data_IF_896325123138
#
_entry.id   IF_896325123138
#
_cell.length_a   1.000
_cell.length_b   1.000
_cell.length_c   1.000
_cell.angle_alpha   90.00
_cell.angle_beta   90.00
_cell.angle_gamma   90.00
#
_symmetry.space_group_name_H-M   'P 1'
#
loop_
_entity.id
_entity.type
_entity.pdbx_description
1 polymer ?
#
# COMPACT_ATOMS: atom_id res chain seq x y z
N UNK A 1 -2.72 -20.18 -21.69
CA UNK A 1 -2.13 -20.38 -20.55
C UNK A 1 -2.55 -19.36 -19.49
N UNK A 2 -2.35 -18.35 -19.76
CA UNK A 2 -2.86 -17.26 -19.19
C UNK A 2 -4.25 -17.49 -17.94
N UNK A 3 -5.56 -18.26 -18.87
CA UNK A 3 -6.26 -18.44 -17.67
C UNK A 3 -6.29 -19.51 -16.12
N UNK A 4 -5.23 -20.27 -17.11
CA UNK A 4 -4.49 -21.01 -15.82
C UNK A 4 -3.57 -20.35 -14.54
N UNK A 5 -2.99 -20.06 -14.97
CA UNK A 5 -2.32 -18.41 -13.89
C UNK A 5 -2.84 -18.01 -13.10
N UNK A 6 -3.70 -17.34 -13.70
CA UNK A 6 -5.37 -16.24 -13.05
C UNK A 6 -5.79 -17.32 -12.12
N UNK A 7 -6.25 -18.43 -12.53
CA UNK A 7 -6.66 -19.60 -11.30
C UNK A 7 -5.74 -19.49 -10.21
N UNK A 8 -4.64 -19.96 -10.75
CA UNK A 8 -3.77 -20.51 -9.66
C UNK A 8 -3.22 -19.48 -8.89
N UNK A 9 -3.22 -17.89 -8.78
CA UNK A 9 -2.89 -16.43 -8.48
C UNK A 9 -4.30 -16.43 -7.55
N UNK A 10 -5.44 -16.53 -7.59
CA UNK A 10 -6.73 -16.09 -7.09
C UNK A 10 -6.89 -17.61 -6.24
N UNK A 11 -6.21 -18.75 -6.10
CA UNK A 11 -6.54 -19.61 -4.84
C UNK A 11 -4.97 -19.60 -4.25
N UNK A 12 -3.89 -18.90 -4.32
CA UNK A 12 -2.90 -18.46 -3.29
C UNK A 12 -3.86 -16.89 -2.90
N UNK A 13 -3.93 -16.13 -2.91
CA UNK A 13 -4.95 -15.30 -2.31
C UNK A 13 -5.88 -15.80 -1.41
N UNK A 14 -6.79 -16.77 -1.95
CA UNK A 14 -7.64 -17.23 -0.57
C UNK A 14 -6.98 -17.60 0.32
N UNK A 15 -6.12 -18.67 0.15
CA UNK A 15 -5.49 -18.93 1.01
C UNK A 15 -4.98 -18.27 2.16
N UNK A 16 -4.19 -17.24 1.62
CA UNK A 16 -3.62 -15.90 2.75
C UNK A 16 -4.92 -14.89 2.65
N UNK A 17 -5.65 -14.57 2.86
CA UNK A 17 -6.50 -13.85 2.80
C UNK A 17 -6.79 -13.05 4.30
N UNK A 18 -7.18 -14.58 4.80
CA UNK A 18 -7.17 -14.47 6.50
C UNK A 18 -5.86 -14.14 7.59
N UNK A 19 -4.71 -14.30 7.29
CA UNK A 19 -3.70 -14.18 7.96
C UNK A 19 -3.40 -12.36 7.73
N UNK A 20 -3.72 -12.02 6.81
CA UNK A 20 -3.34 -10.79 6.06
C UNK A 20 -4.45 -9.80 6.77
N UNK A 21 -5.70 -10.56 6.69
CA UNK A 21 -6.86 -9.39 7.47
C UNK A 21 -6.46 -9.18 8.41
N UNK A 22 -6.24 -10.03 9.28
CA UNK A 22 -6.02 -10.39 10.78
C UNK A 22 -4.63 -9.15 11.14
N UNK A 23 -3.95 -9.53 10.20
CA UNK A 23 -2.60 -8.53 10.33
C UNK A 23 -3.11 -7.05 10.35
N UNK A 24 -3.76 -6.80 9.29
CA UNK A 24 -4.13 -5.31 9.35
C UNK A 24 -5.66 -4.97 10.22
N UNK A 25 -6.30 -5.83 10.49
CA UNK A 25 -7.28 -5.35 11.98
C UNK A 25 -6.53 -5.21 13.02
N UNK A 26 -5.37 -5.69 13.22
CA UNK A 26 -4.65 -5.59 14.42
C UNK A 26 -3.69 -4.27 14.61
N UNK A 27 -3.56 -3.60 13.02
CA UNK A 27 -2.91 -2.07 13.34
C UNK A 27 -3.78 -1.58 12.37
N UNK A 28 -4.51 -0.19 13.07
CA UNK A 28 -5.47 0.25 12.51
C UNK A 28 -4.94 1.49 11.33
N UNK A 29 -3.50 1.71 11.67
CA UNK A 29 -2.63 2.09 10.74
C UNK A 29 -2.54 1.87 9.54
N UNK A 30 -2.05 0.54 9.14
CA UNK A 30 -1.88 -0.42 8.11
C UNK A 30 -3.24 -0.17 7.12
N UNK A 31 -3.93 -0.61 8.18
CA UNK A 31 -5.12 -0.67 7.21
C UNK A 31 -5.77 0.71 6.41
N UNK A 32 -5.36 1.94 6.78
CA UNK A 32 -5.93 2.74 6.27
C UNK A 32 -4.97 3.13 5.47
N UNK A 33 -3.05 2.67 5.40
CA UNK A 33 -2.70 2.89 4.34
C UNK A 33 -3.10 1.92 3.08
N UNK A 34 -3.56 1.00 3.32
CA UNK A 34 -4.05 -0.39 2.40
C UNK A 34 -4.67 0.29 1.17
N UNK A 35 -6.15 0.98 2.36
CA UNK A 35 -6.99 1.47 1.77
C UNK A 35 -6.85 2.76 0.86
N UNK A 36 -5.91 3.36 0.93
CA UNK A 36 -5.18 4.44 0.48
C UNK A 36 -4.77 3.86 -0.94
N UNK A 37 -3.57 3.09 -0.72
CA UNK A 37 -2.64 2.67 -1.73
C UNK A 37 -3.77 1.92 -3.24
N UNK A 38 -4.86 1.16 -2.78
CA UNK A 38 -5.52 0.62 -3.51
C UNK A 38 -6.23 1.71 -3.92
N UNK A 39 -6.54 2.78 -3.90
CA UNK A 39 -7.43 4.12 -4.32
C UNK A 39 -6.43 4.68 -5.22
N UNK A 40 -5.15 5.04 -4.65
CA UNK A 40 -3.88 5.52 -5.27
C UNK A 40 -3.53 5.00 -7.06
N UNK A 41 -3.82 3.72 -6.42
CA UNK A 41 -3.65 2.65 -8.00
C UNK A 41 -4.65 2.56 -8.65
N UNK A 42 -5.95 2.93 -8.17
CA UNK A 42 -7.00 2.64 -9.01
C UNK A 42 -7.14 4.09 -9.79
N UNK A 43 -6.65 5.13 -9.02
CA UNK A 43 -6.88 6.47 -9.94
C UNK A 43 -6.06 6.66 -10.69
N UNK A 44 -4.74 5.69 -10.63
CA UNK A 44 -3.36 5.69 -11.24
C UNK A 44 -3.60 4.81 -12.57
N UNK A 45 -4.45 4.24 -12.58
CA UNK A 45 -5.13 3.43 -13.65
C UNK A 45 -5.74 3.70 -14.67
N UNK A 46 -6.55 4.77 -13.98
CA UNK A 46 -7.96 5.01 -14.27
C UNK A 46 -7.51 5.99 -15.61
N UNK A 47 -6.76 7.14 -14.94
CA UNK A 47 -5.57 8.29 -15.97
C UNK A 47 -4.70 7.52 -16.53
N UNK A 48 -4.49 6.61 -16.70
CA UNK A 48 -3.40 5.84 -17.73
C UNK A 48 -4.18 5.61 -18.86
N UNK A 49 -5.47 4.70 -18.81
CA UNK A 49 -6.27 4.32 -19.46
C UNK A 49 -7.09 5.29 -20.06
N UNK A 50 -7.49 6.65 -19.70
CA UNK A 50 -8.10 7.35 -19.98
C UNK A 50 -7.02 8.57 -20.73
N UNK A 51 -5.67 8.02 -21.11
CA UNK A 51 -4.85 8.76 -21.88
C UNK A 51 -3.99 9.81 -21.41
N UNK A 52 -4.60 10.17 -19.90
CA UNK A 52 -3.90 11.12 -19.67
C UNK A 52 -2.47 10.77 -18.49
N UNK A 53 -1.46 10.88 -19.79
CA UNK A 53 -0.30 10.56 -19.12
C UNK A 53 0.56 11.55 -19.58
N UNK A 54 1.41 12.28 -18.65
CA UNK A 54 2.56 13.41 -19.20
C UNK A 54 3.95 12.53 -19.86
N UNK A 55 3.85 13.08 -20.65
CA UNK A 55 5.20 12.70 -21.57
C UNK A 55 6.41 13.15 -21.22
N UNK A 56 6.52 12.92 -20.30
CA UNK A 56 8.08 13.15 -19.60
C UNK A 56 8.14 11.48 -18.89
N UNK A 57 8.91 10.80 -20.07
CA UNK A 57 9.62 9.03 -19.54
C UNK A 57 10.76 9.54 -18.48
N UNK A 58 10.69 9.32 -17.38
CA UNK A 58 12.17 8.97 -16.66
C UNK A 58 11.83 7.19 -16.18
N UNK A 59 13.20 6.76 -17.06
CA UNK A 59 13.52 5.16 -16.70
C UNK A 59 12.23 4.30 -16.94
N UNK A 60 12.22 4.19 -18.17
CA UNK A 60 11.16 4.11 -19.25
C UNK A 60 9.32 3.80 -18.22
N UNK A 61 9.44 4.91 -17.49
CA UNK A 61 8.15 5.16 -16.23
C UNK A 61 7.39 6.42 -16.94
N UNK A 62 6.29 6.91 -16.71
CA UNK A 62 5.93 7.89 -16.70
C UNK A 62 5.75 8.86 -15.32
N UNK A 63 6.24 9.70 -15.21
CA UNK A 63 6.51 10.68 -14.06
C UNK A 63 5.88 10.34 -12.94
N UNK A 64 3.96 10.14 -13.31
CA UNK A 64 2.93 10.24 -12.81
C UNK A 64 3.22 8.92 -11.86
N UNK A 65 3.50 7.59 -12.70
CA UNK A 65 3.82 6.45 -11.70
C UNK A 65 5.08 6.11 -10.88
N UNK A 66 6.03 7.07 -11.29
CA UNK A 66 6.90 7.20 -10.10
C UNK A 66 6.74 8.52 -9.04
N UNK A 67 6.09 9.13 -9.42
CA UNK A 67 5.75 9.72 -7.90
C UNK A 67 4.91 9.07 -7.15
N UNK A 68 3.72 8.34 -7.56
CA UNK A 68 3.11 7.38 -6.71
C UNK A 68 3.96 6.27 -6.47
N UNK A 69 5.17 5.58 -6.84
CA UNK A 69 5.77 5.15 -6.61
C UNK A 69 6.78 5.26 -5.19
N UNK A 70 7.04 6.68 -5.47
CA UNK A 70 8.00 6.98 -4.81
C UNK A 70 6.71 7.11 -3.10
N UNK A 71 5.72 8.09 -3.07
CA UNK A 71 4.57 8.27 -2.35
C UNK A 71 4.12 7.21 -1.27
N UNK A 72 4.29 5.55 -2.12
CA UNK A 72 4.36 4.60 -1.87
C UNK A 72 4.84 4.15 -0.85
N UNK A 73 6.37 4.18 -1.32
CA UNK A 73 7.60 4.10 -0.29
C UNK A 73 7.91 4.82 0.42
N UNK A 74 7.17 5.82 0.47
CA UNK A 74 7.56 7.13 1.48
C UNK A 74 6.46 6.95 2.77
N UNK A 75 5.37 6.79 2.18
CA UNK A 75 4.12 6.44 2.74
C UNK A 75 4.75 4.88 4.06
N UNK A 76 5.19 3.87 3.51
CA UNK A 76 5.43 2.81 4.21
C UNK A 76 6.56 3.39 5.49
N UNK A 77 7.63 4.05 4.89
CA UNK A 77 8.65 4.27 5.90
C UNK A 77 8.37 5.02 6.91
N UNK A 78 7.16 6.36 6.62
CA UNK A 78 6.54 7.25 7.68
C UNK A 78 5.97 6.02 8.45
N UNK A 79 5.23 5.35 7.84
CA UNK A 79 4.11 4.05 9.13
C UNK A 79 5.27 3.38 10.00
N UNK A 80 6.09 3.00 9.66
CA UNK A 80 7.17 2.28 10.61
C UNK A 80 8.19 3.30 11.33
N UNK A 81 7.98 4.29 11.00
CA UNK A 81 8.41 5.28 11.99
C UNK A 81 6.90 5.59 13.26
N UNK A 82 5.67 5.87 12.44
CA UNK A 82 4.91 5.73 13.56
C UNK A 82 4.82 5.19 14.41
N UNK A 83 4.57 3.48 13.82
CA UNK A 83 4.40 2.57 14.90
C UNK A 83 6.05 2.50 16.37
N UNK A 84 7.14 2.81 15.37
CA UNK A 84 7.86 2.64 16.89
C UNK A 84 7.80 4.24 17.31
N UNK A 85 7.55 5.13 16.92
CA UNK A 85 7.08 6.18 18.11
C UNK A 85 6.03 6.08 18.98
N UNK A 86 4.80 5.41 18.27
CA UNK A 86 3.58 5.14 19.07
C UNK A 86 4.00 3.98 20.64
N UNK A 87 4.40 2.99 19.78
CA UNK A 87 5.45 2.29 21.06
C UNK A 87 5.64 2.46 22.51
N UNK A 88 6.73 3.58 21.91
CA UNK A 88 7.37 4.70 22.92
C UNK A 88 6.80 5.16 23.82
N UNK A 89 5.80 6.02 22.88
CA UNK A 89 4.63 7.18 23.31
C UNK A 89 3.70 6.46 24.63
N UNK A 90 3.13 4.97 24.34
CA UNK A 90 2.31 4.09 24.95
C UNK A 90 3.34 3.68 26.21
N UNK A 91 4.51 3.49 26.47
CA UNK A 91 5.16 3.13 27.39
C UNK A 91 5.61 4.41 28.49
N UNK A 92 5.51 5.95 27.59
CA UNK A 92 5.22 7.23 28.52
C UNK A 92 4.45 7.16 29.66
N UNK A 93 2.96 6.98 28.50
CA UNK A 93 1.61 7.19 29.39
C UNK A 93 1.66 6.48 30.56
N UNK A 94 2.25 5.01 30.58
CA UNK A 94 1.75 3.86 31.50
C UNK A 94 2.98 4.47 32.85
N UNK A 95 4.00 4.92 32.68
CA UNK A 95 4.25 6.01 33.92
C UNK A 95 3.81 6.99 34.58
N UNK A 96 3.27 7.64 33.74
CA UNK A 96 2.86 8.33 34.30
C UNK A 96 0.77 8.64 34.93
N UNK A 97 0.56 7.53 34.72
CA UNK A 97 -0.53 6.51 35.17
C UNK A 97 -0.37 5.88 36.33
#
# INVERSE_FOLDING_TARGET
VMIRAVMIAVFIMMIFIDPISNFINSHPEMKILALGFICAIGVLLVLDSAGIHTSIEVLDMHMEKLMVYFAMIFAVVLEFIQMAFNSRLNAWKKQLA
#
